data_IF_979573408640
#
_entry.id   IF_979573408640
#
_cell.length_a   1.000
_cell.length_b   1.000
_cell.length_c   1.000
_cell.angle_alpha   90.00
_cell.angle_beta   90.00
_cell.angle_gamma   90.00
#
_symmetry.space_group_name_H-M   'P 1'
#
loop_
_entity.id
_entity.type
_entity.pdbx_description
1 polymer ?
#
# COMPACT_ATOMS: atom_id res chain seq x y z
N UNK A 1 3.79 -60.55 -8.38
CA UNK A 1 3.35 -59.85 -9.35
C UNK A 1 2.64 -58.69 -7.85
N UNK A 2 3.38 -57.67 -7.27
CA UNK A 2 2.54 -56.39 -7.62
C UNK A 2 1.34 -55.49 -6.54
N UNK A 3 1.39 -55.20 -5.63
CA UNK A 3 1.97 -53.55 -5.73
C UNK A 3 1.77 -52.49 -4.74
N UNK A 4 2.28 -51.60 -4.63
CA UNK A 4 2.40 -50.54 -3.84
C UNK A 4 0.61 -50.33 -2.64
N UNK A 5 0.92 -50.19 -1.88
CA UNK A 5 0.18 -49.29 -0.60
C UNK A 5 -0.93 -48.14 -0.89
N UNK A 6 -2.38 -47.86 -0.90
CA UNK A 6 -3.09 -47.03 -0.57
C UNK A 6 -2.64 -45.93 0.08
N UNK A 7 -2.89 -44.23 -1.01
CA UNK A 7 -2.56 -43.23 -0.68
C UNK A 7 -2.47 -42.33 0.68
N UNK A 8 -1.42 -42.13 1.01
CA UNK A 8 -1.41 -40.51 2.34
C UNK A 8 -2.34 -39.42 1.62
N UNK A 9 -3.44 -38.91 2.35
CA UNK A 9 -3.83 -37.53 1.95
C UNK A 9 -2.68 -36.46 1.42
N UNK A 10 -2.23 -36.02 0.21
CA UNK A 10 -1.77 -34.77 0.15
C UNK A 10 -2.22 -33.58 0.38
N UNK A 11 -1.52 -32.96 1.45
CA UNK A 11 -1.86 -31.66 1.92
C UNK A 11 -1.48 -30.34 0.57
N UNK A 12 -2.54 -30.47 0.74
CA UNK A 12 -2.58 -29.28 -0.84
C UNK A 12 -1.72 -28.15 -0.30
N UNK A 13 -1.09 -27.77 -0.89
CA UNK A 13 -0.41 -26.28 -0.36
C UNK A 13 -1.61 -25.32 -0.53
N UNK A 14 -2.21 -24.47 0.25
CA UNK A 14 -3.05 -23.58 0.67
C UNK A 14 -2.34 -22.28 0.23
N UNK A 15 -2.27 -22.16 -1.16
CA UNK A 15 -1.39 -20.71 -1.96
C UNK A 15 -2.01 -20.00 -1.23
N UNK A 16 -1.60 -19.31 -0.27
CA UNK A 16 -2.00 -17.47 0.24
C UNK A 16 -1.51 -16.91 -1.59
N UNK A 17 -1.93 -16.90 -2.06
CA UNK A 17 -1.72 -15.72 -3.53
C UNK A 17 -1.37 -14.64 -2.80
N UNK A 18 -0.84 -13.50 -3.77
CA UNK A 18 -1.02 -12.23 -3.25
C UNK A 18 -2.37 -11.70 -3.31
N UNK A 19 -2.56 -10.69 -2.64
CA UNK A 19 -4.07 -10.15 -2.71
C UNK A 19 -4.43 -9.59 -4.60
N UNK A 20 -5.05 -10.15 -4.64
CA UNK A 20 -5.21 -9.94 -6.47
C UNK A 20 -6.45 -8.51 -6.87
N UNK A 21 -6.85 -8.16 -5.81
CA UNK A 21 -7.95 -7.25 -5.62
C UNK A 21 -7.42 -6.47 -6.08
N UNK A 22 -8.14 -5.29 -7.01
CA UNK A 22 -7.93 -4.18 -7.99
C UNK A 22 -8.44 -2.80 -6.73
N UNK A 23 -8.15 -2.57 -6.04
CA UNK A 23 -8.37 -1.90 -4.96
C UNK A 23 -6.52 -1.17 -4.61
N UNK A 24 -6.95 0.30 -4.72
CA UNK A 24 -5.49 1.66 -4.23
C UNK A 24 -6.19 2.05 -2.93
N UNK A 25 -5.32 1.99 -1.61
CA UNK A 25 -5.56 2.56 -0.65
C UNK A 25 -4.89 3.51 0.05
N UNK A 26 -5.04 4.93 -0.28
CA UNK A 26 -4.28 6.28 0.15
C UNK A 26 -4.86 6.46 1.47
N UNK A 27 -3.73 6.44 2.42
CA UNK A 27 -4.13 6.57 3.77
C UNK A 27 -3.53 8.32 4.08
N UNK A 28 -4.12 9.40 4.73
CA UNK A 28 -3.72 10.68 5.46
C UNK A 28 -3.66 10.58 6.83
N UNK A 29 -2.35 11.35 7.17
CA UNK A 29 -2.32 11.47 8.44
C UNK A 29 -2.22 13.01 8.98
N UNK A 30 -3.46 13.59 9.67
CA UNK A 30 -3.54 14.57 10.69
C UNK A 30 -2.07 14.53 11.47
N UNK A 31 -1.14 15.32 11.45
CA UNK A 31 -0.02 15.36 12.66
C UNK A 31 1.14 15.79 12.16
N UNK A 32 2.26 15.22 12.75
CA UNK A 32 3.80 15.38 12.47
C UNK A 32 4.25 13.74 11.94
N UNK A 33 4.42 13.83 10.81
CA UNK A 33 4.77 12.93 10.34
C UNK A 33 6.49 13.10 9.12
N UNK A 34 7.50 12.30 8.93
CA UNK A 34 8.43 12.24 8.20
C UNK A 34 8.00 12.06 6.87
N UNK A 35 7.02 11.78 6.25
CA UNK A 35 6.21 12.02 4.99
C UNK A 35 5.52 13.40 4.77
N UNK A 36 5.42 14.36 5.53
CA UNK A 36 5.15 15.66 5.75
C UNK A 36 5.67 16.32 4.56
N UNK A 37 4.96 16.86 3.93
CA UNK A 37 5.28 17.54 2.52
C UNK A 37 4.99 19.18 2.99
N UNK A 38 5.22 19.72 4.02
CA UNK A 38 5.45 20.68 4.98
C UNK A 38 6.39 20.74 5.57
N UNK A 39 7.36 21.50 4.36
CA UNK A 39 8.96 22.07 4.46
C UNK A 39 9.49 22.77 5.71
N UNK A 40 8.18 23.10 7.05
CA UNK A 40 8.59 23.68 7.92
C UNK A 40 8.89 22.35 9.24
N UNK A 41 8.47 21.08 9.08
CA UNK A 41 8.24 20.08 10.04
C UNK A 41 9.35 18.91 9.91
N UNK A 42 10.18 19.13 8.69
CA UNK A 42 10.93 18.23 8.18
C UNK A 42 11.97 17.65 9.00
N UNK A 43 12.71 18.78 9.98
CA UNK A 43 13.55 18.50 10.92
C UNK A 43 13.57 18.06 12.43
N UNK A 44 12.33 18.00 12.68
CA UNK A 44 12.05 18.06 14.37
C UNK A 44 11.13 16.83 14.83
N UNK A 45 10.64 15.73 14.03
CA UNK A 45 9.46 15.48 14.70
C UNK A 45 9.49 13.89 14.62
N UNK A 46 9.66 13.38 15.43
CA UNK A 46 9.18 12.18 15.44
C UNK A 46 7.73 11.42 14.88
N UNK A 47 7.80 10.85 14.18
CA UNK A 47 6.58 10.53 13.12
C UNK A 47 5.58 10.15 14.22
N UNK A 48 4.48 10.32 14.37
CA UNK A 48 3.24 9.72 14.71
C UNK A 48 2.22 8.95 14.32
N UNK A 49 2.99 8.60 12.88
CA UNK A 49 2.68 7.65 12.45
C UNK A 49 3.28 6.69 11.96
N UNK A 50 3.97 5.72 12.70
CA UNK A 50 5.41 4.91 12.22
C UNK A 50 4.87 3.85 11.30
N UNK A 51 3.75 3.27 11.66
CA UNK A 51 3.00 2.00 11.18
C UNK A 51 2.46 2.42 10.11
N UNK A 52 2.17 3.47 9.54
CA UNK A 52 1.26 3.57 8.55
C UNK A 52 2.59 4.09 7.18
N UNK A 53 3.65 4.79 7.83
CA UNK A 53 4.86 4.58 7.25
C UNK A 53 5.79 3.40 6.94
N UNK A 54 5.14 2.50 7.09
CA UNK A 54 5.55 0.86 7.11
C UNK A 54 4.77 0.60 5.38
N UNK A 55 3.92 1.11 5.44
CA UNK A 55 3.07 0.64 3.92
C UNK A 55 3.25 -0.09 3.14
N UNK A 56 4.18 0.79 2.38
CA UNK A 56 4.73 0.44 2.01
C UNK A 56 6.19 -0.49 1.87
N UNK A 57 6.52 -1.10 2.81
CA UNK A 57 7.11 -2.27 3.21
C UNK A 57 6.46 -3.42 3.58
N UNK A 58 5.50 -3.43 3.10
CA UNK A 58 4.53 -5.01 3.57
C UNK A 58 5.09 -5.62 2.22
N UNK A 59 5.82 -6.46 2.43
CA UNK A 59 6.01 -7.94 1.61
C UNK A 59 4.75 -8.67 1.30
N UNK A 60 4.86 -9.38 -0.08
CA UNK A 60 4.00 -10.17 -0.21
C UNK A 60 2.77 -9.82 -0.97
N UNK A 61 2.82 -8.47 -1.50
CA UNK A 61 1.92 -7.80 -2.60
C UNK A 61 2.15 -8.25 -4.48
N UNK A 62 1.36 -8.44 -4.76
CA UNK A 62 2.23 -8.38 -6.38
C UNK A 62 2.39 -6.88 -6.74
N UNK A 63 1.69 -5.66 -6.56
CA UNK A 63 1.91 -4.60 -6.84
C UNK A 63 2.02 -4.17 -5.63
N UNK A 64 2.69 -2.71 -5.12
CA UNK A 64 2.69 -1.68 -4.38
C UNK A 64 1.25 -0.83 -4.75
N UNK A 65 0.46 -0.99 -4.16
CA UNK A 65 -1.62 -0.81 -3.81
C UNK A 65 -1.62 0.05 -2.80
N UNK A 66 -0.89 0.31 -1.83
CA UNK A 66 -0.93 1.17 -0.87
C UNK A 66 -0.09 2.96 -0.46
N UNK A 67 -0.44 3.63 -0.64
CA UNK A 67 0.30 4.93 -0.27
C UNK A 67 -0.14 5.49 1.12
N UNK A 68 0.86 6.47 2.03
CA UNK A 68 0.56 6.80 3.06
C UNK A 68 1.57 8.46 2.76
N UNK A 69 0.69 9.63 3.29
CA UNK A 69 0.61 10.62 3.42
C UNK A 69 0.26 11.74 4.94
N UNK A 70 1.31 12.69 5.03
CA UNK A 70 0.63 13.32 5.86
C UNK A 70 0.76 15.04 5.87
N UNK A 71 -0.18 15.66 6.69
CA UNK A 71 -0.64 16.74 6.96
C UNK A 71 -0.57 17.58 7.91
N UNK A 72 0.13 18.60 8.01
CA UNK A 72 0.01 18.90 9.40
C UNK A 72 -0.83 19.56 10.64
N UNK A 73 -1.86 20.30 9.27
CA UNK A 73 -2.94 20.59 9.13
C UNK A 73 -3.86 20.16 8.23
N UNK A 74 -5.44 20.00 8.46
CA UNK A 74 -6.20 20.16 7.18
C UNK A 74 -6.29 21.09 6.36
N UNK A 75 -6.07 22.44 6.95
CA UNK A 75 -6.18 23.82 6.48
C UNK A 75 -5.38 24.29 5.78
N UNK A 76 -3.75 23.71 5.97
CA UNK A 76 -2.78 24.26 5.88
C UNK A 76 -2.90 24.06 4.02
N UNK A 77 -3.89 23.18 3.22
CA UNK A 77 -3.61 23.27 2.09
C UNK A 77 -5.06 23.68 1.45
N UNK A 78 -5.28 24.17 0.07
CA UNK A 78 -6.48 23.98 0.02
C UNK A 78 -7.40 22.73 -1.13
N UNK A 79 -8.18 22.62 -1.08
CA UNK A 79 -9.08 21.38 -1.46
C UNK A 79 -8.35 20.85 -2.73
N UNK A 80 -8.59 21.74 -3.36
CA UNK A 80 -7.31 20.84 -4.77
C UNK A 80 -5.72 20.85 -4.85
N UNK A 81 -5.09 21.41 -3.83
CA UNK A 81 -3.59 20.63 -3.91
C UNK A 81 -3.84 19.59 -2.94
N UNK A 82 -4.97 19.31 -1.76
CA UNK A 82 -5.40 17.93 -1.23
C UNK A 82 -5.78 16.73 -2.35
N UNK A 83 -6.46 17.52 -2.98
CA UNK A 83 -6.45 16.24 -3.89
C UNK A 83 -5.52 15.93 -4.77
N UNK A 84 -4.73 16.87 -5.20
CA UNK A 84 -3.55 16.62 -6.04
C UNK A 84 -2.40 15.40 -4.92
N UNK A 85 -2.36 15.45 -3.48
CA UNK A 85 -1.68 15.19 -2.92
C UNK A 85 -2.10 13.25 -2.61
N UNK A 86 -3.23 13.59 -2.78
CA UNK A 86 -4.20 11.76 -2.50
C UNK A 86 -4.00 11.54 -3.76
N UNK A 87 -3.92 12.18 -5.30
CA UNK A 87 -3.92 11.16 -6.42
C UNK A 87 -2.17 11.11 -6.54
N UNK A 88 -1.54 11.61 -6.37
CA UNK A 88 0.24 11.36 -6.56
C UNK A 88 0.38 10.23 -7.36
N UNK A 89 0.40 9.01 -6.44
CA UNK A 89 0.72 7.68 -6.76
C UNK A 89 -0.33 6.70 -7.35
N UNK A 90 -1.82 7.22 -7.36
CA UNK A 90 -2.51 6.53 -7.87
C UNK A 90 -2.67 6.25 -9.48
N UNK A 91 -2.05 7.21 -10.61
CA UNK A 91 -1.89 6.81 -11.96
C UNK A 91 -0.85 5.78 -12.27
N UNK A 92 0.52 5.97 -11.18
CA UNK A 92 1.49 5.00 -11.51
C UNK A 92 0.98 3.76 -10.81
N UNK A 93 0.46 3.18 -10.06
CA UNK A 93 -0.70 1.95 -9.47
C UNK A 93 -1.21 1.41 -10.55
N UNK A 94 -2.21 2.65 -11.40
CA UNK A 94 -2.99 2.44 -12.47
C UNK A 94 -2.22 1.43 -13.44
N UNK A 95 -1.27 2.13 -13.89
CA UNK A 95 -0.39 2.02 -14.87
C UNK A 95 0.41 0.11 -14.46
N UNK A 96 0.71 0.06 -13.19
CA UNK A 96 0.99 -1.21 -12.70
C UNK A 96 -0.49 -2.52 -12.52
N UNK A 97 -1.32 -1.95 -12.33
CA UNK A 97 -2.49 -2.77 -11.85
C UNK A 97 -2.78 -3.25 -13.56
N UNK A 98 -2.33 -2.79 -14.12
CA UNK A 98 -3.25 -2.70 -16.12
C UNK A 98 -1.91 -3.48 -16.43
N UNK A 99 -0.34 -3.47 -16.22
CA UNK A 99 0.30 -4.59 -16.68
C UNK A 99 0.25 -5.96 -16.10
N UNK A 100 -0.21 -5.81 -15.12
CA UNK A 100 -0.02 -7.32 -14.05
C UNK A 100 -1.75 -7.94 -14.28
N UNK A 101 -2.80 -7.46 -14.79
CA UNK A 101 -4.02 -7.23 -15.45
C UNK A 101 -4.89 -7.73 -14.40
N UNK A 102 -4.55 -6.89 -13.29
CA UNK A 102 -5.21 -6.92 -12.15
C UNK A 102 -6.38 -5.81 -12.55
N UNK A 103 -6.76 -5.05 -13.98
CA UNK A 103 -7.81 -4.18 -14.18
C UNK A 103 -8.12 -4.82 -15.28
N UNK A 104 -9.65 -5.39 -15.91
CA UNK A 104 -10.12 -6.33 -16.68
C UNK A 104 -10.03 -4.61 -18.07
#
# INVERSE_FOLDING_TARGET
GGGAPPARPRPEPRRRGPSREPIFWQFMGIGKGKKSKSKRLLNFADSDFPFLEKLDELDGRLIDNADFFAVASPDEHSDAQLYDLLMTEYPDWLKQAKREKLLG
#
